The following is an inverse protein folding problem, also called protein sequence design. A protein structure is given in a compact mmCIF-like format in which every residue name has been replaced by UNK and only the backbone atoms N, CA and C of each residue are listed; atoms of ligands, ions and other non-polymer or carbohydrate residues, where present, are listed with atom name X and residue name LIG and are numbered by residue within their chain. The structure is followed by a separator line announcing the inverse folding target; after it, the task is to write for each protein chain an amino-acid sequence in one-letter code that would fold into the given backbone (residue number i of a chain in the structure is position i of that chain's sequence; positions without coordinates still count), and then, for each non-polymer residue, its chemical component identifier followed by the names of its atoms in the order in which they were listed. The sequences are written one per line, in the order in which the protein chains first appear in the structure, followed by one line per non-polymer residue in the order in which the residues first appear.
data_IF_834081082707
#
_entry.id   IF_834081082707
#
_cell.length_a   1.000
_cell.length_b   1.000
_cell.length_c   1.000
_cell.angle_alpha   90.00
_cell.angle_beta   90.00
_cell.angle_gamma   90.00
#
_symmetry.space_group_name_H-M   'P 1'
#
loop_
_entity.id
_entity.type
_entity.pdbx_description
1 polymer ?
#
# COMPACT_ATOMS: atom_id res chain seq x y z
N UNK A 1 -56.54 12.71 56.05
CA UNK A 1 -55.13 11.96 56.03
C UNK A 1 -55.11 12.03 54.32
N UNK A 2 -53.98 12.99 54.05
CA UNK A 2 -53.64 12.75 53.01
C UNK A 2 -52.76 12.23 52.27
N UNK A 3 -52.19 11.09 51.46
CA UNK A 3 -51.39 10.59 50.84
C UNK A 3 -51.17 11.48 49.63
N UNK A 4 -49.59 11.83 50.21
CA UNK A 4 -48.69 12.33 48.78
C UNK A 4 -48.27 11.50 47.91
N UNK A 5 -48.66 10.89 47.01
CA UNK A 5 -47.92 10.13 45.68
C UNK A 5 -46.60 10.83 45.16
N UNK A 6 -45.98 10.33 45.88
CA UNK A 6 -44.28 10.60 45.40
C UNK A 6 -43.83 9.88 43.99
N UNK A 7 -43.55 10.40 42.87
CA UNK A 7 -43.65 9.53 41.82
C UNK A 7 -42.11 9.74 41.70
N UNK A 8 -41.33 8.64 41.33
CA UNK A 8 -40.02 8.11 40.99
C UNK A 8 -39.41 9.43 39.75
N UNK A 9 -38.63 9.80 39.82
CA UNK A 9 -37.69 10.39 38.78
C UNK A 9 -37.06 9.65 38.30
N UNK A 10 -37.25 9.12 36.68
CA UNK A 10 -36.03 8.29 35.66
C UNK A 10 -34.69 9.12 35.57
N UNK A 11 -33.82 9.01 36.03
CA UNK A 11 -32.50 9.44 35.74
C UNK A 11 -32.22 8.87 34.49
N UNK A 12 -32.19 9.17 33.51
CA UNK A 12 -31.75 9.17 31.58
C UNK A 12 -30.12 9.68 31.64
N UNK A 13 -29.11 8.27 31.90
CA UNK A 13 -27.64 8.49 31.74
C UNK A 13 -27.72 8.65 30.39
N UNK A 14 -26.65 9.90 29.85
CA UNK A 14 -26.45 10.44 28.72
C UNK A 14 -25.02 9.50 28.91
N UNK A 15 -25.04 8.53 28.41
CA UNK A 15 -23.44 8.07 27.52
C UNK A 15 -22.94 8.98 26.42
N UNK A 16 -22.20 9.78 26.97
CA UNK A 16 -21.08 10.24 26.38
C UNK A 16 -20.21 9.31 25.50
N UNK A 17 -20.38 8.56 24.51
CA UNK A 17 -19.64 7.94 23.39
C UNK A 17 -18.06 9.05 22.94
N UNK A 18 -17.07 9.05 23.46
CA UNK A 18 -15.69 9.35 23.23
C UNK A 18 -15.67 9.28 21.73
N UNK A 19 -15.02 10.17 20.67
CA UNK A 19 -14.59 9.55 19.33
C UNK A 19 -13.25 8.99 19.60
N UNK A 20 -13.08 7.81 19.10
CA UNK A 20 -11.88 6.77 18.96
C UNK A 20 -11.04 7.57 18.01
N UNK A 21 -10.29 8.16 18.26
CA UNK A 21 -8.98 9.21 17.82
C UNK A 21 -8.47 7.76 17.17
N UNK A 22 -8.65 7.93 15.13
CA UNK A 22 -8.20 6.43 14.61
C UNK A 22 -6.80 7.33 14.82
N UNK A 23 -5.85 6.07 15.23
CA UNK A 23 -4.41 6.09 15.64
C UNK A 23 -4.12 6.19 13.82
N UNK A 24 -3.27 7.63 13.69
CA UNK A 24 -2.49 7.67 12.40
C UNK A 24 -1.34 6.83 12.03
N UNK A 25 -1.64 5.64 11.59
CA UNK A 25 -0.44 4.78 11.17
C UNK A 25 1.06 5.36 10.58
N UNK A 26 1.83 5.70 11.49
CA UNK A 26 2.93 6.04 10.49
C UNK A 26 3.58 5.76 9.53
N UNK A 27 3.59 6.36 8.70
CA UNK A 27 3.73 5.66 6.98
C UNK A 27 5.46 5.67 7.48
N UNK A 28 6.12 4.62 6.84
CA UNK A 28 7.70 4.40 6.58
C UNK A 28 8.39 4.85 5.02
N UNK A 29 8.87 5.10 4.91
CA UNK A 29 9.92 5.83 4.00
C UNK A 29 11.35 5.66 3.52
N UNK A 30 11.61 4.92 1.98
CA UNK A 30 12.79 5.18 2.17
C UNK A 30 12.90 6.09 0.78
N UNK A 31 14.03 6.68 0.34
CA UNK A 31 14.19 8.04 -0.47
C UNK A 31 15.46 7.07 -1.80
N UNK A 32 15.38 7.24 -3.04
CA UNK A 32 16.32 6.96 -4.01
C UNK A 32 16.47 8.42 -4.77
N UNK A 33 17.19 8.31 -4.69
CA UNK A 33 17.91 9.87 -5.95
C UNK A 33 17.55 9.16 -7.49
N UNK A 34 17.12 9.74 -8.25
CA UNK A 34 16.87 9.93 -9.84
C UNK A 34 17.27 10.57 -10.72
N UNK A 35 17.56 10.31 -11.73
CA UNK A 35 18.28 11.31 -12.60
C UNK A 35 16.86 12.25 -13.27
N UNK A 36 15.93 11.81 -13.31
CA UNK A 36 14.55 12.89 -13.97
C UNK A 36 14.13 13.09 -12.31
N UNK A 37 13.76 12.42 -11.36
CA UNK A 37 13.18 13.00 -10.34
C UNK A 37 13.97 11.69 -9.12
N UNK A 38 13.72 12.92 -7.92
CA UNK A 38 13.81 12.16 -6.42
C UNK A 38 12.39 11.00 -6.22
N UNK A 39 12.94 10.36 -5.93
CA UNK A 39 11.43 9.27 -5.66
C UNK A 39 11.61 9.19 -4.27
N UNK A 40 10.68 8.67 -3.20
CA UNK A 40 10.23 8.44 -1.79
C UNK A 40 9.08 7.43 -1.81
N UNK A 41 9.71 6.36 -1.38
CA UNK A 41 8.42 5.11 -1.49
C UNK A 41 8.48 4.89 0.23
N UNK A 42 6.73 5.39 0.39
CA UNK A 42 6.30 5.13 1.78
C UNK A 42 5.33 3.77 1.53
N UNK A 43 5.18 3.60 2.61
CA UNK A 43 4.55 1.93 2.98
C UNK A 43 3.40 2.08 3.91
N UNK A 44 2.36 1.43 3.91
CA UNK A 44 1.13 2.07 5.18
C UNK A 44 1.82 0.86 6.63
N UNK A 45 2.38 0.06 5.85
CA UNK A 45 2.81 -0.89 6.97
C UNK A 45 3.71 -2.08 6.53
N UNK A 46 5.01 -2.83 7.23
CA UNK A 46 5.78 -3.58 6.95
C UNK A 46 5.69 -5.06 8.22
N UNK A 47 6.09 -6.02 7.36
CA UNK A 47 6.79 -6.98 8.71
C UNK A 47 7.90 -6.80 8.85
N UNK A 48 7.95 -7.34 10.35
CA UNK A 48 9.16 -6.79 10.84
C UNK A 48 10.40 -7.95 10.16
N UNK A 49 11.45 -7.85 10.71
CA UNK A 49 12.55 -8.05 9.49
C UNK A 49 12.61 -9.70 10.44
N UNK A 50 13.44 -10.85 9.49
CA UNK A 50 13.64 -11.63 9.67
C UNK A 50 15.01 -12.33 9.07
N UNK A 51 15.46 -12.34 10.53
CA UNK A 51 16.60 -12.58 10.24
C UNK A 51 17.87 -11.78 8.89
N UNK A 52 18.16 -11.92 8.30
CA UNK A 52 18.73 -11.13 7.02
C UNK A 52 17.51 -10.51 6.02
N UNK A 53 16.07 -10.45 6.15
CA UNK A 53 15.66 -10.48 5.74
C UNK A 53 14.70 -9.39 5.94
N UNK A 54 14.51 -8.13 4.75
CA UNK A 54 13.68 -6.96 5.54
C UNK A 54 12.92 -6.41 4.04
N UNK A 55 11.81 -6.12 5.17
CA UNK A 55 10.52 -6.20 4.26
C UNK A 55 9.52 -4.59 4.24
N UNK A 56 10.89 -3.53 4.50
CA UNK A 56 9.70 -2.06 4.59
C UNK A 56 10.21 -1.38 3.16
N UNK A 57 10.24 -0.03 2.75
CA UNK A 57 10.55 0.42 1.72
C UNK A 57 11.28 0.64 1.26
N UNK A 58 12.58 0.07 1.82
CA UNK A 58 14.56 0.16 1.39
C UNK A 58 14.45 -0.76 0.00
N UNK A 59 13.20 -1.53 -0.10
CA UNK A 59 12.77 -2.64 -0.85
C UNK A 59 13.22 -2.09 -2.46
N UNK A 60 12.23 -1.16 -2.27
CA UNK A 60 12.35 -0.37 -3.70
C UNK A 60 13.02 0.49 -4.35
N UNK A 61 14.33 0.78 -3.57
CA UNK A 61 15.42 2.05 -3.49
C UNK A 61 16.69 1.36 -4.28
N UNK A 62 16.15 -0.16 -4.73
CA UNK A 62 16.96 -0.65 -5.69
C UNK A 62 16.38 -1.84 -6.44
N UNK A 63 17.05 -2.49 -7.27
CA UNK A 63 16.97 -3.63 -8.34
C UNK A 63 16.71 -4.90 -8.36
N UNK A 64 16.86 -5.56 -7.02
CA UNK A 64 16.97 -6.97 -5.81
C UNK A 64 15.67 -7.47 -6.06
N UNK A 65 14.99 -7.72 -7.52
CA UNK A 65 13.87 -8.74 -7.34
C UNK A 65 13.74 -9.89 -6.14
N UNK A 66 15.14 -10.27 -5.43
CA UNK A 66 14.54 -11.11 -4.61
C UNK A 66 14.32 -10.84 -3.43
N UNK A 67 14.35 -9.50 -3.25
CA UNK A 67 13.89 -8.86 -2.23
C UNK A 67 12.14 -8.43 -1.87
N UNK A 68 11.31 -8.15 -1.41
CA UNK A 68 10.22 -8.16 -1.16
C UNK A 68 9.58 -7.08 -0.15
N UNK A 69 8.63 -6.31 -0.60
CA UNK A 69 7.48 -5.62 0.72
C UNK A 69 6.46 -6.63 0.83
N UNK A 70 6.56 -6.69 1.78
CA UNK A 70 5.17 -7.68 3.00
C UNK A 70 4.37 -6.86 3.97
N UNK A 71 3.40 -6.36 3.66
CA UNK A 71 2.57 -5.41 4.42
C UNK A 71 2.56 -6.39 6.20
N UNK A 72 2.48 -5.58 6.54
CA UNK A 72 2.64 -6.18 8.50
C UNK A 72 1.14 -6.04 9.32
N UNK A 73 0.33 -6.25 8.70
CA UNK A 73 -1.23 -5.99 9.31
C UNK A 73 -1.83 -7.66 9.18
N UNK A 74 -2.52 -8.32 10.43
CA UNK A 74 -3.01 -9.77 10.31
C UNK A 74 -3.86 -10.08 9.12
N UNK A 75 -3.79 -11.02 8.44
CA UNK A 75 -4.91 -10.85 7.34
C UNK A 75 -4.12 -10.78 5.65
N UNK A 76 -4.50 -10.71 4.66
CA UNK A 76 -3.95 -10.59 3.71
C UNK A 76 -4.01 -9.03 3.12
N UNK A 77 -3.66 -8.03 3.59
CA UNK A 77 -2.94 -6.38 4.18
C UNK A 77 -4.20 -5.74 2.93
N UNK A 78 -5.28 -6.17 3.08
CA UNK A 78 -6.22 -5.43 2.08
C UNK A 78 -6.41 -4.06 2.83
N UNK A 79 -6.34 -2.69 2.01
CA UNK A 79 -6.08 -1.56 2.49
C UNK A 79 -4.56 -0.94 2.77
N UNK A 80 -3.56 -2.02 3.01
CA UNK A 80 -1.81 -1.77 2.45
C UNK A 80 -1.65 -0.98 1.28
N UNK A 81 -1.22 0.13 1.58
CA UNK A 81 -0.42 0.77 0.70
C UNK A 81 0.97 0.67 0.53
N UNK A 82 1.16 1.43 -0.88
CA UNK A 82 2.97 1.89 -1.27
C UNK A 82 2.60 2.68 -2.58
N UNK A 83 2.94 4.06 -1.82
CA UNK A 83 2.89 5.22 -1.95
C UNK A 83 4.53 6.22 -2.86
N UNK A 84 4.53 6.15 -3.69
CA UNK A 84 5.67 6.67 -4.59
C UNK A 84 5.36 8.61 -4.31
N UNK A 85 6.19 9.26 -4.03
CA UNK A 85 6.50 10.69 -4.14
C UNK A 85 7.14 10.81 -5.19
N UNK A 86 7.22 12.16 -6.01
CA UNK A 86 8.35 12.64 -6.72
C UNK A 86 8.22 14.12 -6.54
N UNK A 87 10.27 14.01 -6.57
CA UNK A 87 10.27 15.21 -6.14
C UNK A 87 11.67 15.81 -7.38
N UNK A 88 10.96 16.87 -8.48
CA UNK A 88 10.00 17.60 -8.58
C UNK A 88 8.95 16.27 -8.96
N UNK A 89 7.52 16.59 -8.94
CA UNK A 89 6.48 16.12 -10.11
C UNK A 89 6.91 15.98 -11.60
N UNK A 90 6.67 14.25 -11.78
CA UNK A 90 7.58 14.39 -13.10
C UNK A 90 6.39 13.53 -14.02
N UNK A 91 6.06 13.91 -15.29
CA UNK A 91 5.29 12.93 -16.12
C UNK A 91 5.64 11.45 -16.10
N UNK A 92 4.64 10.59 -16.12
CA UNK A 92 4.68 9.08 -15.70
C UNK A 92 3.18 8.83 -16.44
N UNK A 93 3.15 7.84 -17.30
CA UNK A 93 2.04 7.24 -17.31
C UNK A 93 2.25 5.50 -17.42
N UNK A 94 3.46 5.04 -17.19
CA UNK A 94 3.47 3.27 -16.31
C UNK A 94 4.43 3.14 -15.61
N UNK A 95 4.01 1.71 -15.02
CA UNK A 95 4.68 1.17 -14.03
C UNK A 95 4.96 -0.02 -14.36
N UNK A 96 6.45 -0.32 -14.19
CA UNK A 96 6.65 -2.26 -14.05
C UNK A 96 6.21 -2.77 -12.63
N UNK A 97 5.49 -3.61 -12.10
CA UNK A 97 5.12 -3.48 -11.05
C UNK A 97 5.37 -5.48 -10.92
N UNK A 98 6.41 -5.77 -10.20
CA UNK A 98 6.58 -7.11 -9.93
C UNK A 98 5.89 -8.12 -8.66
N UNK A 99 5.41 -8.91 -8.99
CA UNK A 99 4.39 -9.72 -7.98
C UNK A 99 5.01 -10.59 -7.41
N UNK A 100 4.75 -10.41 -6.15
CA UNK A 100 4.86 -11.45 -5.10
C UNK A 100 6.21 -11.53 -4.51
N UNK A 101 6.52 -12.79 -3.63
CA UNK A 101 7.99 -12.20 -2.69
C UNK A 101 8.99 -13.50 -4.27
N UNK A 102 9.64 -12.82 -4.78
CA UNK A 102 10.35 -13.72 -5.93
C UNK A 102 11.59 -14.21 -5.28
N UNK A 103 12.13 -13.92 -3.87
CA UNK A 103 13.20 -14.70 -3.14
C UNK A 103 13.96 -16.33 -3.87
N UNK A 104 12.64 -17.03 -3.92
CA UNK A 104 12.40 -18.54 -4.30
C UNK A 104 11.55 -18.89 -4.23
N UNK A 105 11.24 -19.59 -5.26
CA UNK A 105 9.74 -20.49 -5.61
C UNK A 105 9.12 -20.72 -4.66
N UNK A 106 9.47 -21.24 -3.52
CA UNK A 106 8.75 -21.55 -2.41
C UNK A 106 8.05 -20.08 -1.94
N UNK A 107 9.05 -19.19 -1.43
CA UNK A 107 8.45 -17.45 -1.08
C UNK A 107 7.54 -17.31 -2.27
N UNK A 108 7.65 -17.58 -3.38
CA UNK A 108 6.43 -17.03 -4.24
C UNK A 108 5.11 -17.73 -3.96
N UNK A 109 5.32 -18.72 -3.99
CA UNK A 109 3.44 -19.98 -3.87
C UNK A 109 3.16 -19.35 -2.40
N UNK A 110 3.96 -19.55 -1.28
CA UNK A 110 3.72 -19.80 0.20
C UNK A 110 3.00 -17.92 0.27
N UNK A 111 3.50 -17.35 -0.21
CA UNK A 111 3.00 -15.77 0.13
C UNK A 111 2.33 -15.26 -0.18
N UNK A 112 0.99 -14.37 -0.56
CA UNK A 112 -0.12 -13.87 -0.85
C UNK A 112 0.59 -12.70 -1.49
N UNK A 113 -0.12 -13.01 -3.08
CA UNK A 113 0.41 -12.00 -4.41
C UNK A 113 -1.27 -10.72 -4.45
N UNK A 114 -0.54 -9.76 -5.02
CA UNK A 114 -1.42 -8.45 -5.80
C UNK A 114 -2.19 -9.21 -6.36
N UNK A 115 -3.85 -9.38 -6.57
CA UNK A 115 -4.62 -9.50 -7.71
C UNK A 115 -5.42 -8.48 -7.56
N UNK A 116 -5.50 -7.30 -7.30
CA UNK A 116 -5.87 -5.85 -7.78
C UNK A 116 -5.55 -4.84 -6.81
N UNK A 117 -4.93 -3.41 -7.22
CA UNK A 117 -4.46 -2.36 -7.05
C UNK A 117 -5.29 -1.66 -7.29
N UNK A 118 -5.74 -0.84 -6.66
CA UNK A 118 -6.46 0.84 -6.69
C UNK A 118 -5.17 1.48 -6.92
N UNK A 119 -5.20 2.18 -7.57
CA UNK A 119 -4.59 3.62 -7.96
C UNK A 119 -4.97 4.75 -7.70
N UNK A 120 -4.34 5.68 -7.01
CA UNK A 120 -4.60 7.23 -6.80
C UNK A 120 -3.26 7.86 -7.01
N UNK A 121 -3.79 9.47 -7.44
CA UNK A 121 -2.76 10.07 -7.41
C UNK A 121 -3.64 11.66 -7.38
N UNK A 122 -2.38 12.58 -7.08
CA UNK A 122 -2.50 13.65 -6.50
C UNK A 122 -2.67 14.79 -7.12
N UNK A 123 -3.21 14.40 -8.62
CA UNK A 123 -4.05 15.13 -9.47
C UNK A 123 -5.34 14.50 -9.49
N UNK A 124 -6.02 13.69 -8.88
CA UNK A 124 -7.12 12.92 -8.68
C UNK A 124 -7.77 12.23 -9.41
N UNK A 125 -6.98 11.51 -9.80
CA UNK A 125 -7.18 9.92 -11.04
C UNK A 125 -6.95 9.06 -10.13
N UNK A 126 -8.24 8.16 -10.34
CA UNK A 126 -8.21 7.20 -9.10
C UNK A 126 -8.87 5.77 -10.64
N UNK A 127 -8.41 4.79 -10.39
CA UNK A 127 -8.75 3.67 -11.09
C UNK A 127 -8.45 2.28 -10.34
N UNK A 128 -8.97 1.02 -10.77
CA UNK A 128 -8.36 -0.19 -9.92
C UNK A 128 -7.96 -1.37 -11.63
N UNK A 129 -7.06 -1.92 -11.55
CA UNK A 129 -6.20 -2.52 -12.14
C UNK A 129 -6.18 -3.89 -11.56
N UNK A 130 -5.87 -5.40 -12.79
CA UNK A 130 -5.65 -6.36 -12.14
C UNK A 130 -4.42 -6.84 -12.24
N UNK A 131 -3.32 -7.10 -11.86
CA UNK A 131 -2.14 -7.97 -11.84
C UNK A 131 -2.74 -9.30 -11.90
N UNK A 132 -1.90 -9.85 -13.24
CA UNK A 132 -1.36 -11.12 -13.11
C UNK A 132 -0.99 -12.09 -12.36
N UNK A 133 -1.11 -13.06 -12.34
CA UNK A 133 -0.18 -14.22 -10.94
C UNK A 133 1.00 -14.57 -12.05
N UNK A 134 1.85 -13.75 -12.25
CA UNK A 134 3.06 -14.41 -12.98
C UNK A 134 3.95 -13.72 -12.21
N UNK A 135 5.47 -14.09 -12.12
CA UNK A 135 6.74 -13.88 -11.41
C UNK A 135 7.12 -12.87 -12.69
N UNK A 136 6.79 -12.66 -13.98
CA UNK A 136 7.40 -11.44 -14.94
C UNK A 136 6.66 -10.28 -14.57
N UNK A 137 7.60 -9.48 -14.81
CA UNK A 137 7.33 -7.92 -14.64
C UNK A 137 5.82 -7.21 -15.43
N UNK A 138 5.06 -6.84 -14.55
CA UNK A 138 3.52 -6.50 -15.70
C UNK A 138 3.62 -5.00 -15.05
N UNK A 139 3.16 -4.17 -17.05
CA UNK A 139 3.27 -2.89 -17.08
C UNK A 139 1.81 -2.49 -16.46
N UNK A 140 1.86 -1.83 -15.62
CA UNK A 140 0.75 -1.21 -15.00
C UNK A 140 0.31 0.31 -16.27
N UNK A 141 -0.19 0.51 -17.29
CA UNK A 141 -0.59 1.48 -17.48
C UNK A 141 -1.81 2.16 -17.64
N UNK A 142 -1.50 3.90 -17.24
CA UNK A 142 -2.45 4.80 -17.08
C UNK A 142 -3.25 4.88 -18.02
N UNK A 143 -4.49 5.23 -18.08
CA UNK A 143 -5.29 5.91 -19.50
C UNK A 143 -4.74 7.14 -20.18
N UNK A 144 -4.06 7.71 -19.50
CA UNK A 144 -3.43 8.89 -19.87
C UNK A 144 -2.19 9.60 -19.12
N UNK A 145 -0.90 10.13 -19.58
CA UNK A 145 -0.03 10.46 -18.88
C UNK A 145 -0.29 11.30 -17.78
N UNK A 146 -0.21 11.44 -16.55
CA UNK A 146 -0.29 12.38 -15.12
C UNK A 146 1.16 12.80 -14.57
N UNK A 147 1.35 14.46 -14.34
CA UNK A 147 2.15 14.62 -13.66
C UNK A 147 1.63 14.60 -11.90
N UNK A 148 2.00 13.89 -11.42
CA UNK A 148 1.28 13.86 -10.17
C UNK A 148 2.55 14.27 -8.69
N UNK A 149 2.23 15.09 -7.78
CA UNK A 149 3.35 14.90 -6.86
C UNK A 149 3.68 13.52 -6.20
N UNK A 150 2.75 12.44 -6.08
CA UNK A 150 2.49 11.26 -5.31
C UNK A 150 1.47 10.38 -6.79
N UNK A 151 1.74 8.83 -6.37
CA UNK A 151 0.72 7.92 -6.31
C UNK A 151 0.59 6.65 -5.75
N UNK A 152 -0.04 6.41 -5.34
CA UNK A 152 -0.32 5.22 -4.50
C UNK A 152 -1.08 4.03 -5.14
N UNK A 153 -0.60 2.95 -4.22
CA UNK A 153 -0.83 1.74 -4.78
C UNK A 153 -1.29 0.91 -3.76
N UNK A 154 -2.88 0.73 -3.68
CA UNK A 154 -3.32 -0.13 -2.13
C UNK A 154 -4.20 -1.07 -2.67
N UNK A 155 -3.53 -2.23 -1.20
CA UNK A 155 -4.28 -3.70 -1.67
C UNK A 155 -5.35 -3.52 -1.79
N UNK A 156 -6.48 -4.01 -3.56
CA UNK A 156 -7.85 -4.55 -3.30
C UNK A 156 -8.33 -6.02 -3.30
N UNK A 157 -7.28 -6.69 -3.49
CA UNK A 157 -7.64 -8.00 -3.83
C UNK A 157 -6.49 -8.60 -3.90
N UNK A 158 -6.02 -10.24 -3.51
CA UNK A 158 -5.09 -10.87 -3.16
C UNK A 158 -5.63 -12.23 -4.14
N UNK A 159 -4.32 -12.40 -4.76
CA UNK A 159 -3.84 -14.22 -4.54
C UNK A 159 -3.50 -14.84 -3.48
N UNK A 160 -4.57 -15.69 -2.92
CA UNK A 160 -4.35 -16.23 -1.75
C UNK A 160 -2.67 -16.88 -1.80
N UNK A 161 -1.68 -17.40 -0.80
CA UNK A 161 -0.77 -17.97 -0.54
C UNK A 161 -0.92 -18.96 -0.09
N UNK A 162 -0.03 -20.55 -0.75
CA UNK A 162 -0.19 -21.65 0.13
C UNK A 162 -0.10 -22.19 1.52
N UNK A 163 0.68 -21.20 2.05
CA UNK A 163 0.88 -21.16 3.99
C UNK A 163 1.01 -19.97 4.65
N UNK A 164 0.83 -18.86 3.93
CA UNK A 164 0.86 -16.99 4.45
C UNK A 164 0.04 -16.52 3.88
N UNK A 165 -0.39 -15.98 5.12
CA UNK A 165 -1.64 -14.52 4.75
C UNK A 165 -1.08 -13.52 3.82
N UNK A 166 0.20 -13.02 4.55
CA UNK A 166 1.03 -12.03 4.26
C UNK A 166 0.95 -11.60 2.55
N UNK A 167 0.85 -10.48 2.05
CA UNK A 167 0.77 -10.04 0.65
C UNK A 167 1.92 -9.24 0.49
N UNK A 168 3.12 -9.62 -0.25
CA UNK A 168 4.24 -9.52 -0.57
C UNK A 168 4.10 -8.53 -2.12
N UNK A 169 5.35 -7.81 -2.48
CA UNK A 169 5.40 -8.11 -3.83
C UNK A 169 7.11 -7.26 -4.06
N UNK A 170 7.77 -7.12 -5.41
CA UNK A 170 9.18 -7.32 -5.14
C UNK A 170 9.83 -5.98 -5.87
N UNK A 171 8.29 -5.08 -6.74
CA UNK A 171 8.78 -4.10 -7.21
C UNK A 171 7.77 -3.16 -7.48
N UNK A 172 7.87 -2.08 -7.80
CA UNK A 172 7.07 -1.22 -8.49
C UNK A 172 7.84 0.14 -8.66
N UNK A 173 8.26 0.29 -10.16
CA UNK A 173 9.24 0.86 -10.60
C UNK A 173 8.27 2.09 -11.93
N UNK A 174 8.31 3.46 -11.40
CA UNK A 174 7.66 4.51 -12.51
C UNK A 174 8.63 4.04 -13.70
N UNK A 175 8.23 3.96 -14.93
CA UNK A 175 8.55 4.23 -16.28
C UNK A 175 8.68 5.83 -16.44
N UNK A 176 9.66 6.81 -16.09
CA UNK A 176 10.26 7.89 -16.25
C UNK A 176 10.39 8.06 -17.90
N UNK A 177 9.79 8.57 -18.77
CA UNK A 177 10.10 9.11 -19.40
C UNK A 177 10.70 10.23 -19.65
N UNK A 178 11.68 10.97 -20.22
CA UNK A 178 11.89 12.01 -20.79
C UNK A 178 11.07 12.00 -21.98
N UNK A 179 9.82 12.87 -21.65
CA UNK A 179 8.79 13.66 -22.76
C UNK A 179 10.24 14.80 -23.09
N UNK A 180 10.63 14.73 -24.28
CA UNK A 180 11.24 15.70 -24.94
C UNK A 180 9.97 16.47 -25.54
N UNK A 181 10.00 17.89 -24.70
CA UNK A 181 8.89 18.94 -25.01
C UNK A 181 8.74 19.24 -26.69
#
# INVERSE_FOLDING_TARGET
MNLRKIAPALLLSLALASPVAAQQKKEECAEQNGQYSNTRFCVSSFLAPQGEDQYGPQVFTGNDEKKAWCEGVIGYGINESVTIHFKPAVRVQEFTFVNGYQKTDDTYKNNSRVKQLRIQTSDGFASVVTVPDTKEGHTIKLPRPVKPAWVRFTIAEVYPGARGSDTCFSGIFPNLEQLNN
#
